data_IF_113950348957
#
_entry.id   IF_113950348957
#
_cell.length_a   1.000
_cell.length_b   1.000
_cell.length_c   1.000
_cell.angle_alpha   90.00
_cell.angle_beta   90.00
_cell.angle_gamma   90.00
#
_symmetry.space_group_name_H-M   'P 1'
#
loop_
_entity.id
_entity.type
_entity.pdbx_description
1 polymer ?
#
# COMPACT_ATOMS: atom_id res chain seq x y z
N UNK A 1 13.77 -20.64 5.09
CA UNK A 1 12.65 -20.73 3.94
C UNK A 1 12.48 -20.07 2.54
N UNK A 2 12.41 -20.68 1.64
CA UNK A 2 12.54 -20.37 0.11
C UNK A 2 11.53 -19.37 -0.15
N UNK A 3 12.15 -17.89 -0.72
CA UNK A 3 11.31 -16.95 -1.14
C UNK A 3 10.69 -17.01 -2.21
N UNK A 4 9.45 -17.02 -2.20
CA UNK A 4 9.04 -16.41 -3.98
C UNK A 4 9.04 -15.28 -4.25
N UNK A 5 9.98 -15.25 -5.95
CA UNK A 5 9.62 -14.37 -6.74
C UNK A 5 8.85 -14.24 -7.01
N UNK A 6 8.02 -12.68 -6.75
CA UNK A 6 7.19 -12.66 -8.05
C UNK A 6 7.66 -11.72 -9.12
N UNK A 7 6.88 -12.55 -10.32
CA UNK A 7 7.19 -11.94 -11.97
C UNK A 7 5.74 -11.13 -11.76
N UNK A 8 6.04 -10.04 -12.48
CA UNK A 8 5.51 -9.66 -12.61
C UNK A 8 4.07 -9.68 -14.08
N UNK A 9 2.65 -9.70 -13.27
CA UNK A 9 2.08 -10.11 -14.07
C UNK A 9 1.06 -11.65 -14.09
N UNK A 10 2.37 -12.78 -13.43
CA UNK A 10 2.70 -13.63 -13.55
C UNK A 10 1.54 -14.06 -11.75
N UNK A 11 0.49 -14.89 -11.41
CA UNK A 11 0.29 -14.72 -10.75
C UNK A 11 1.06 -15.91 -9.16
N UNK A 12 1.75 -15.03 -8.04
CA UNK A 12 2.04 -15.62 -7.09
C UNK A 12 1.22 -17.03 -6.69
N UNK A 13 1.74 -18.35 -6.72
CA UNK A 13 0.64 -19.44 -5.93
C UNK A 13 0.60 -18.96 -4.46
N UNK A 14 -0.53 -19.52 -4.16
CA UNK A 14 -0.86 -19.35 -2.44
C UNK A 14 0.06 -20.17 -1.48
N UNK A 15 -0.04 -19.81 -0.45
CA UNK A 15 0.68 -20.47 0.67
C UNK A 15 -0.14 -20.57 1.61
N UNK A 16 -1.25 -21.48 2.57
CA UNK A 16 -1.62 -21.79 3.22
C UNK A 16 -0.73 -21.24 4.45
N UNK A 17 -1.29 -20.84 5.09
CA UNK A 17 -0.06 -20.12 7.02
C UNK A 17 0.19 -18.97 6.95
N UNK A 18 0.51 -17.66 5.83
CA UNK A 18 1.41 -16.95 6.16
C UNK A 18 2.47 -17.10 4.80
N UNK A 19 2.35 -16.53 3.84
CA UNK A 19 3.68 -16.76 2.89
C UNK A 19 4.76 -15.36 3.00
N UNK A 20 6.14 -16.18 2.82
CA UNK A 20 6.90 -14.65 2.72
C UNK A 20 7.14 -14.61 1.25
N UNK A 21 7.38 -13.37 0.50
CA UNK A 21 7.42 -13.03 -0.84
C UNK A 21 8.27 -12.39 -0.91
N UNK A 22 9.34 -12.18 -2.20
CA UNK A 22 10.19 -11.35 -2.42
C UNK A 22 10.16 -10.57 -3.72
N UNK A 23 9.79 -9.11 -3.53
CA UNK A 23 9.26 -8.34 -4.58
C UNK A 23 10.46 -7.50 -5.07
N UNK A 24 11.41 -8.66 -5.98
CA UNK A 24 12.85 -7.93 -7.00
C UNK A 24 12.39 -7.41 -7.99
N UNK A 25 11.77 -5.93 -7.96
CA UNK A 25 11.03 -6.17 -9.47
C UNK A 25 9.71 -6.26 -9.23
N UNK A 26 8.47 -6.27 -10.14
CA UNK A 26 7.72 -6.79 -10.79
C UNK A 26 5.95 -6.54 -9.39
N UNK A 27 4.74 -6.80 -9.84
CA UNK A 27 3.76 -6.72 -9.55
C UNK A 27 2.94 -8.08 -8.77
N UNK A 28 2.51 -7.34 -7.40
CA UNK A 28 1.78 -8.22 -6.53
C UNK A 28 0.66 -8.34 -6.96
N UNK A 29 -0.28 -8.50 -7.12
CA UNK A 29 -2.01 -8.47 -7.42
C UNK A 29 -2.86 -9.24 -6.45
N UNK A 30 -3.40 -8.07 -5.98
CA UNK A 30 -4.29 -8.73 -4.85
C UNK A 30 -5.62 -8.64 -5.84
N UNK A 31 -6.48 -9.28 -6.11
CA UNK A 31 -7.90 -9.78 -6.52
C UNK A 31 -9.11 -10.60 -5.57
N UNK A 32 -10.29 -10.17 -5.39
CA UNK A 32 -11.14 -10.95 -4.81
C UNK A 32 -11.69 -11.76 -6.02
N UNK A 33 -11.61 -11.97 -7.19
CA UNK A 33 -12.44 -13.07 -8.38
C UNK A 33 -11.45 -13.66 -8.52
N UNK A 34 -10.08 -13.33 -9.06
CA UNK A 34 -9.06 -14.09 -9.78
C UNK A 34 -8.27 -14.85 -8.58
N UNK A 35 -8.23 -14.89 -7.05
CA UNK A 35 -7.75 -15.57 -6.35
C UNK A 35 -6.24 -15.83 -6.39
N UNK A 36 -5.54 -14.76 -6.00
CA UNK A 36 -4.20 -14.23 -5.84
C UNK A 36 -4.14 -13.28 -5.02
N UNK A 37 -3.38 -14.47 -3.99
CA UNK A 37 -2.95 -14.54 -2.62
C UNK A 37 -3.57 -15.59 -2.23
N UNK A 38 -4.65 -16.16 -2.85
CA UNK A 38 -5.67 -17.03 -2.49
C UNK A 38 -6.27 -16.83 -1.45
N UNK A 39 -6.45 -15.50 -1.00
CA UNK A 39 -6.98 -15.01 0.29
C UNK A 39 -8.20 -16.07 0.78
N UNK A 40 -8.60 -17.26 0.59
CA UNK A 40 -9.70 -18.23 0.82
C UNK A 40 -10.46 -17.83 3.09
N UNK A 41 -8.82 -17.45 3.49
CA UNK A 41 -9.33 -17.32 4.95
C UNK A 41 -9.66 -15.74 5.41
N UNK A 42 -10.23 -15.32 6.00
CA UNK A 42 -10.77 -14.14 6.41
C UNK A 42 -10.19 -13.20 7.10
N UNK A 43 -8.73 -14.19 7.60
CA UNK A 43 -7.79 -13.25 8.45
C UNK A 43 -6.38 -13.29 8.51
N UNK A 44 -5.92 -14.05 6.89
CA UNK A 44 -4.33 -14.18 7.28
C UNK A 44 -3.70 -13.68 6.94
N UNK A 45 -2.62 -13.32 7.90
CA UNK A 45 -1.67 -12.31 7.78
C UNK A 45 -0.53 -13.17 6.67
N UNK A 46 0.22 -12.27 5.73
CA UNK A 46 0.95 -12.42 4.46
C UNK A 46 2.14 -11.19 5.04
N UNK A 47 3.37 -12.10 4.61
CA UNK A 47 4.59 -11.00 4.86
C UNK A 47 5.30 -10.63 3.11
N UNK A 48 5.56 -9.44 2.78
CA UNK A 48 6.00 -9.03 1.82
C UNK A 48 7.20 -8.39 1.62
N UNK A 49 8.74 -8.75 1.39
CA UNK A 49 9.84 -8.10 1.68
C UNK A 49 10.28 -7.41 0.30
N UNK A 50 9.70 -6.16 0.32
CA UNK A 50 10.54 -5.71 -0.87
C UNK A 50 12.15 -5.23 -0.70
N UNK A 51 12.30 -5.68 -2.09
CA UNK A 51 13.63 -5.64 -2.47
C UNK A 51 14.21 -4.59 -3.32
N UNK A 52 15.35 -4.18 -3.77
CA UNK A 52 15.90 -3.01 -4.42
C UNK A 52 15.60 -2.42 -5.77
N UNK A 53 14.65 -3.04 -6.41
CA UNK A 53 14.25 -2.71 -7.84
C UNK A 53 13.20 -2.01 -8.01
N UNK A 54 12.05 -1.53 -7.43
CA UNK A 54 11.12 -0.40 -7.39
C UNK A 54 10.03 -2.22 -7.63
N UNK A 55 9.44 -1.74 -6.56
CA UNK A 55 7.80 -2.79 -6.56
C UNK A 55 6.64 -2.47 -6.80
N UNK A 56 5.63 -2.97 -7.18
CA UNK A 56 4.74 -2.47 -7.53
C UNK A 56 3.47 -3.51 -6.96
N UNK A 57 2.29 -3.33 -5.98
CA UNK A 57 1.43 -3.95 -5.91
C UNK A 57 -0.23 -3.35 -6.36
N UNK A 58 -0.77 -3.81 -6.94
CA UNK A 58 -1.98 -4.12 -7.43
C UNK A 58 -3.12 -4.40 -6.92
N UNK A 59 -4.00 -3.96 -6.24
CA UNK A 59 -5.65 -4.04 -5.16
C UNK A 59 -6.35 -3.47 -6.12
N UNK A 60 -7.29 -4.69 -6.74
CA UNK A 60 -8.16 -5.22 -7.51
C UNK A 60 -9.59 -5.69 -7.05
N UNK A 61 -10.26 -4.96 -6.23
CA UNK A 61 -11.65 -4.86 -5.63
C UNK A 61 -13.01 -5.01 -6.35
N UNK A 62 -13.65 -5.64 -6.77
CA UNK A 62 -14.78 -5.86 -7.28
C UNK A 62 -16.21 -6.57 -6.63
N UNK A 63 -17.47 -6.13 -6.98
CA UNK A 63 -18.23 -6.03 -6.31
C UNK A 63 -18.73 -7.73 -6.35
N UNK A 64 -17.97 -8.19 -7.17
CA UNK A 64 -18.42 -9.90 -7.24
C UNK A 64 -17.77 -10.39 -6.40
N UNK A 65 -16.67 -9.94 -5.61
CA UNK A 65 -16.21 -10.40 -4.17
C UNK A 65 -17.78 -10.75 -3.41
N UNK A 66 -18.65 -10.27 -3.55
CA UNK A 66 -19.93 -10.69 -2.71
C UNK A 66 -20.83 -11.58 -2.83
N UNK A 67 -20.93 -11.97 -4.06
CA UNK A 67 -21.95 -13.00 -5.59
C UNK A 67 -21.85 -13.99 -4.83
N UNK A 68 -20.41 -15.03 -4.47
CA UNK A 68 -20.89 -16.41 -4.16
C UNK A 68 -20.92 -16.72 -2.84
N UNK A 69 -19.95 -15.49 -1.90
CA UNK A 69 -19.82 -15.72 -0.56
C UNK A 69 -19.89 -13.97 -0.02
N UNK A 70 -21.10 -13.91 0.58
CA UNK A 70 -21.49 -12.52 1.11
C UNK A 70 -20.95 -12.85 2.57
N UNK A 71 -19.80 -12.91 2.81
CA UNK A 71 -19.03 -12.39 3.99
C UNK A 71 -18.08 -11.15 4.45
N UNK A 72 -17.49 -11.25 5.69
CA UNK A 72 -16.37 -10.10 5.62
C UNK A 72 -15.27 -10.73 5.55
N UNK A 73 -14.26 -10.25 4.63
CA UNK A 73 -12.82 -10.24 4.34
C UNK A 73 -12.12 -9.37 4.50
N UNK A 74 -10.84 -9.80 5.54
CA UNK A 74 -10.14 -9.15 5.80
C UNK A 74 -8.82 -9.40 5.76
N UNK A 75 -7.77 -9.03 4.69
CA UNK A 75 -6.47 -9.03 4.43
C UNK A 75 -5.16 -8.74 5.19
N UNK A 76 -4.45 -9.09 5.59
CA UNK A 76 -3.12 -8.28 6.12
C UNK A 76 -1.87 -9.13 4.72
N UNK A 77 -1.51 -7.55 4.43
CA UNK A 77 0.12 -7.64 3.78
C UNK A 77 0.73 -6.64 5.06
N UNK A 78 1.92 -7.14 5.12
CA UNK A 78 2.81 -6.71 6.07
C UNK A 78 4.35 -6.39 4.73
N UNK A 79 4.45 -5.28 4.82
CA UNK A 79 6.15 -5.11 3.84
C UNK A 79 7.18 -4.82 4.85
N UNK A 80 7.92 -5.89 4.69
CA UNK A 80 9.11 -5.45 5.27
C UNK A 80 10.39 -4.96 4.46
N UNK A 81 10.68 -3.92 4.81
CA UNK A 81 11.63 -3.00 3.52
C UNK A 81 12.87 -3.05 3.95
N UNK A 82 13.56 -3.79 3.71
CA UNK A 82 14.98 -4.25 3.99
C UNK A 82 16.33 -3.36 4.27
N UNK A 83 15.76 -2.05 2.99
CA UNK A 83 17.06 -1.10 2.65
C UNK A 83 15.66 0.41 2.37
N UNK A 84 15.95 1.26 2.30
CA UNK A 84 15.81 2.61 1.47
C UNK A 84 15.64 2.17 0.24
N UNK A 85 14.09 1.57 -0.39
CA UNK A 85 13.96 0.78 -1.86
C UNK A 85 13.57 2.24 -2.31
N UNK A 86 14.09 2.12 -3.81
CA UNK A 86 13.39 2.88 -4.80
C UNK A 86 12.18 2.70 -4.76
N UNK A 87 11.01 3.54 -4.81
CA UNK A 87 9.68 3.78 -5.16
C UNK A 87 9.02 2.61 -4.54
N UNK A 88 8.12 2.16 -4.11
CA UNK A 88 7.22 0.85 -3.87
C UNK A 88 5.87 1.90 -4.35
N UNK A 89 5.24 1.33 -4.93
CA UNK A 89 4.09 2.04 -5.91
C UNK A 89 2.61 0.94 -5.66
N UNK A 90 1.31 1.59 -4.79
CA UNK A 90 0.41 1.15 -4.88
C UNK A 90 -0.32 1.39 -5.77
N UNK A 91 -1.00 0.84 -6.72
CA UNK A 91 -1.70 0.94 -7.70
C UNK A 91 -3.27 0.28 -7.44
N UNK A 92 -4.38 1.23 -7.25
CA UNK A 92 -5.56 0.34 -7.04
C UNK A 92 -6.79 0.59 -8.05
N UNK A 93 -7.44 -0.20 -8.25
CA UNK A 93 -9.11 -0.55 -9.04
C UNK A 93 -9.90 -0.79 -8.18
N UNK A 94 -11.20 -0.51 -7.60
CA UNK A 94 -12.12 -0.38 -6.65
C UNK A 94 -13.39 -0.08 -7.48
N UNK A 95 -13.76 -1.33 -7.38
CA UNK A 95 -15.56 -1.46 -8.22
C UNK A 95 -16.33 -1.48 -7.56
N UNK A 96 -17.46 -0.57 -7.04
CA UNK A 96 -18.64 -0.94 -6.33
C UNK A 96 -18.98 0.74 -5.36
N UNK A 97 -19.69 0.11 -4.69
CA UNK A 97 -20.69 1.48 -4.57
C UNK A 97 -20.31 2.25 -3.59
N UNK A 98 -19.78 1.23 -2.13
CA UNK A 98 -19.30 2.15 -1.04
C UNK A 98 -17.63 1.57 -0.93
N UNK A 99 -16.61 2.55 -0.90
CA UNK A 99 -15.51 1.96 -1.32
C UNK A 99 -14.81 3.30 -0.39
N UNK A 100 -13.11 2.93 0.17
CA UNK A 100 -12.18 4.10 0.68
C UNK A 100 -11.09 3.31 0.79
N UNK A 101 -9.97 4.40 0.52
CA UNK A 101 -8.94 4.52 0.51
C UNK A 101 -8.21 5.07 1.43
N UNK A 102 -7.53 4.77 3.00
CA UNK A 102 -7.06 5.54 3.68
C UNK A 102 -5.24 5.22 4.06
N UNK A 103 -4.63 6.36 4.89
CA UNK A 103 -3.77 5.52 5.01
C UNK A 103 -3.48 6.46 6.62
N UNK A 104 -2.89 6.06 7.31
CA UNK A 104 -2.81 6.01 9.37
C UNK A 104 -1.26 5.97 9.28
N UNK A 105 0.02 7.00 10.12
CA UNK A 105 1.20 6.37 10.91
C UNK A 105 1.01 5.80 11.95
N UNK A 106 1.03 5.14 13.05
CA UNK A 106 0.73 4.98 14.23
C UNK A 106 2.06 5.02 15.10
N UNK A 107 2.81 5.24 14.63
CA UNK A 107 4.52 5.33 15.59
C UNK A 107 5.20 4.40 15.44
N UNK A 108 4.70 3.61 15.12
CA UNK A 108 5.86 2.36 14.44
C UNK A 108 4.85 2.11 12.82
N UNK A 109 4.38 1.72 12.39
CA UNK A 109 4.16 1.77 11.40
C UNK A 109 3.21 2.30 10.26
N UNK A 110 3.49 2.74 8.75
CA UNK A 110 2.25 3.03 8.23
C UNK A 110 1.00 2.44 7.48
N UNK A 111 0.04 2.49 7.96
CA UNK A 111 -1.03 1.42 7.36
C UNK A 111 -1.99 1.71 7.00
N UNK A 112 -1.80 1.41 5.45
CA UNK A 112 -2.84 1.63 4.30
C UNK A 112 -3.81 0.04 4.28
N UNK A 113 -5.03 1.23 4.13
CA UNK A 113 -6.56 0.34 4.34
C UNK A 113 -7.23 0.74 2.98
N UNK A 114 -7.40 -0.64 2.40
CA UNK A 114 -8.72 -0.84 1.53
C UNK A 114 -9.71 -1.21 1.58
N UNK A 115 -11.07 -0.40 1.40
CA UNK A 115 -12.18 -1.27 2.27
C UNK A 115 -13.21 -0.93 1.04
N UNK A 116 -14.06 -2.07 0.20
CA UNK A 116 -15.06 -2.07 0.04
C UNK A 116 -15.88 -2.69 0.42
N UNK A 117 -17.51 -2.26 0.11
CA UNK A 117 -18.57 -2.47 1.13
C UNK A 117 -19.85 -2.56 0.06
N UNK A 118 -20.86 -3.97 0.39
CA UNK A 118 -21.43 -3.97 -0.95
C UNK A 118 -22.46 -3.00 -0.20
N UNK A 119 -23.02 -2.08 1.14
CA UNK A 119 -23.73 -1.55 1.56
C UNK A 119 -25.01 -2.13 1.86
N UNK A 120 -24.76 -3.40 2.43
CA UNK A 120 -25.51 -5.04 3.37
C UNK A 120 -25.15 -5.08 4.78
N UNK A 121 -23.59 -4.51 4.83
CA UNK A 121 -22.88 -4.80 6.24
C UNK A 121 -21.71 -6.09 5.71
N UNK A 122 -21.57 -6.29 4.47
CA UNK A 122 -20.82 -7.20 3.98
C UNK A 122 -19.22 -5.92 3.22
N UNK A 123 -18.05 -6.17 3.47
CA UNK A 123 -17.26 -5.77 3.33
C UNK A 123 -15.18 -6.77 2.96
N UNK A 124 -14.94 -6.31 2.16
CA UNK A 124 -13.70 -6.72 1.85
C UNK A 124 -12.65 -5.55 2.32
N UNK A 125 -11.78 -5.70 3.09
CA UNK A 125 -10.79 -4.73 3.97
C UNK A 125 -9.21 -5.41 3.59
N UNK A 126 -8.23 -5.12 2.78
CA UNK A 126 -6.94 -5.19 2.71
C UNK A 126 -5.97 -3.93 3.70
N UNK A 127 -4.92 -4.83 4.46
CA UNK A 127 -4.54 -3.63 5.24
C UNK A 127 -2.86 -3.96 4.50
N UNK A 128 -2.18 -3.16 4.03
CA UNK A 128 -0.90 -2.90 3.86
C UNK A 128 -0.16 -2.20 4.93
N UNK A 129 1.15 -2.88 5.49
CA UNK A 129 1.66 -1.91 6.40
C UNK A 129 3.16 -1.81 6.17
N UNK A 130 3.93 -1.00 6.68
CA UNK A 130 5.13 -0.74 6.21
C UNK A 130 5.76 -0.72 7.32
N UNK A 131 6.87 -0.54 7.65
CA UNK A 131 7.98 -0.55 9.05
C UNK A 131 8.29 0.71 8.81
N UNK A 132 8.05 1.79 8.51
CA UNK A 132 8.41 3.36 8.38
C UNK A 132 7.86 4.34 8.05
N UNK A 133 7.24 5.48 8.22
CA UNK A 133 6.84 6.79 7.76
C UNK A 133 6.84 7.10 5.97
N UNK A 134 6.15 6.00 5.35
CA UNK A 134 6.51 5.80 4.07
C UNK A 134 5.92 7.28 3.44
N UNK A 135 5.03 7.73 4.08
CA UNK A 135 3.99 8.88 3.09
C UNK A 135 4.18 10.30 4.01
N UNK A 136 5.17 9.90 5.50
CA UNK A 136 5.04 11.38 6.23
C UNK A 136 4.17 12.08 6.84
N UNK A 137 3.06 11.16 7.50
CA UNK A 137 1.95 11.34 8.28
C UNK A 137 2.77 11.21 9.26
N UNK A 138 1.78 12.12 10.26
CA UNK A 138 1.78 12.53 11.71
C UNK A 138 0.96 11.31 12.63
N UNK A 139 1.53 10.83 13.78
CA UNK A 139 0.97 9.92 14.44
C UNK A 139 -0.51 10.34 14.58
N UNK A 140 -1.00 9.15 14.45
CA UNK A 140 -2.59 9.32 14.70
C UNK A 140 -3.29 9.80 13.37
N UNK A 141 -2.99 10.62 12.62
CA UNK A 141 -3.40 11.43 11.53
C UNK A 141 -3.78 10.08 10.52
N UNK A 142 -4.99 9.87 10.22
CA UNK A 142 -5.47 9.85 8.62
C UNK A 142 -5.66 10.46 7.58
N UNK A 143 -5.17 9.59 6.95
CA UNK A 143 -5.31 10.65 5.14
C UNK A 143 -6.08 9.67 4.19
N UNK A 144 -6.69 10.37 3.23
CA UNK A 144 -7.87 9.85 2.32
C UNK A 144 -7.36 9.91 1.25
N UNK A 145 -7.45 9.03 0.43
CA UNK A 145 -7.31 8.82 -1.21
C UNK A 145 -8.30 8.66 -1.97
N UNK A 146 -8.31 9.66 -3.55
CA UNK A 146 -9.26 9.48 -4.24
C UNK A 146 -9.81 8.57 -4.47
N UNK A 147 -11.29 7.70 -4.48
CA UNK A 147 -11.64 7.07 -5.24
C UNK A 147 -13.06 7.25 -6.28
N UNK A 148 -13.14 8.18 -6.40
CA UNK A 148 -13.96 8.92 -7.29
C UNK A 148 -13.87 8.13 -8.49
N UNK A 149 -12.80 8.17 -9.14
CA UNK A 149 -12.95 7.29 -10.09
C UNK A 149 -12.42 6.12 -10.59
N UNK A 150 -12.68 5.21 -9.03
CA UNK A 150 -12.69 4.23 -8.74
C UNK A 150 -11.08 3.31 -9.04
N UNK A 151 -10.02 4.59 -9.11
CA UNK A 151 -9.04 4.06 -9.21
C UNK A 151 -7.90 5.19 -8.86
N UNK A 152 -6.54 4.91 -8.26
CA UNK A 152 -5.41 6.01 -8.20
C UNK A 152 -3.82 5.15 -7.75
N UNK A 153 -3.06 5.88 -7.11
CA UNK A 153 -1.91 5.09 -7.43
C UNK A 153 -1.64 6.03 -5.91
N UNK A 154 -0.72 5.33 -5.18
CA UNK A 154 0.60 5.86 -3.76
C UNK A 154 1.51 5.38 -3.98
N UNK A 155 2.67 6.40 -4.12
CA UNK A 155 3.45 6.37 -4.09
C UNK A 155 4.32 6.03 -2.48
N UNK A 156 4.94 5.08 -2.19
CA UNK A 156 5.91 4.46 -0.88
C UNK A 156 7.14 5.37 -1.37
N UNK A 157 7.85 6.41 -0.70
CA UNK A 157 9.58 6.80 -1.00
C UNK A 157 10.16 7.10 0.51
N UNK A 158 10.91 6.39 0.15
CA UNK A 158 11.73 6.55 1.56
C UNK A 158 13.13 7.39 1.69
N UNK A 159 13.15 8.34 1.87
CA UNK A 159 14.51 9.07 2.45
C UNK A 159 15.34 8.79 2.94
N UNK A 160 17.21 8.87 2.92
CA UNK A 160 17.79 8.77 3.31
C UNK A 160 18.02 9.83 4.71
N UNK A 161 18.13 9.30 6.09
CA UNK A 161 18.45 10.29 7.14
C UNK A 161 19.59 11.54 6.33
N UNK A 162 19.17 12.71 6.71
CA UNK A 162 20.27 13.77 5.96
C UNK A 162 20.03 13.87 5.08
N UNK A 163 19.26 13.28 4.05
CA UNK A 163 18.69 13.73 2.61
C UNK A 163 18.22 15.69 2.63
N UNK A 164 18.32 16.30 1.65
CA UNK A 164 17.85 17.43 1.99
C UNK A 164 17.18 17.80 0.72
N UNK A 165 16.07 18.28 1.07
CA UNK A 165 15.14 18.75 0.32
C UNK A 165 15.14 20.67 0.68
N UNK A 166 14.83 20.58 -0.57
CA UNK A 166 14.61 22.61 -0.95
C UNK A 166 13.11 22.79 -1.14
N UNK A 167 13.58 23.77 -0.01
CA UNK A 167 12.19 24.52 0.42
C UNK A 167 12.13 26.31 0.31
N UNK A 168 11.17 26.89 0.00
CA UNK A 168 11.01 28.14 -0.22
C UNK A 168 12.18 28.89 0.61
N UNK A 169 12.50 28.47 1.72
CA UNK A 169 13.05 29.55 2.96
C UNK A 169 15.12 28.68 2.43
N UNK A 170 15.13 27.52 1.70
CA UNK A 170 16.09 26.97 1.48
C UNK A 170 16.18 25.11 1.76
N UNK A 171 17.12 24.49 1.92
CA UNK A 171 17.43 23.34 2.27
C UNK A 171 17.53 23.09 3.41
N UNK A 172 16.60 22.31 4.09
CA UNK A 172 16.12 21.39 4.94
C UNK A 172 16.53 19.93 4.83
N UNK A 173 16.69 19.37 6.22
CA UNK A 173 17.19 17.92 6.19
C UNK A 173 15.35 17.36 6.08
N UNK A 174 15.60 16.21 5.57
CA UNK A 174 13.82 15.64 5.50
C UNK A 174 13.43 15.42 6.62
N UNK A 175 14.28 14.58 7.65
CA UNK A 175 13.92 14.30 9.15
C UNK A 175 13.55 15.82 9.86
N UNK A 176 13.54 16.98 9.57
CA UNK A 176 13.00 18.57 10.18
C UNK A 176 12.02 18.74 9.28
N UNK A 177 11.58 18.62 8.09
CA UNK A 177 10.85 18.88 7.69
C UNK A 177 9.04 18.42 8.38
N UNK A 178 8.02 19.21 8.39
CA UNK A 178 6.85 19.17 9.48
C UNK A 178 5.69 19.13 7.91
N UNK A 179 4.60 18.52 8.56
CA UNK A 179 3.19 19.13 8.12
C UNK A 179 2.97 20.26 7.90
N UNK A 180 2.06 20.95 6.78
CA UNK A 180 2.38 22.17 6.35
C UNK A 180 3.74 22.73 5.77
N UNK A 181 4.63 22.01 5.88
CA UNK A 181 6.16 22.72 5.29
C UNK A 181 5.82 22.30 3.64
N UNK A 182 6.03 23.66 3.21
CA UNK A 182 6.25 23.72 1.57
C UNK A 182 7.64 22.97 1.40
N UNK A 183 7.35 22.18 0.28
CA UNK A 183 9.14 21.48 -0.46
C UNK A 183 9.22 22.36 -2.08
N UNK A 184 9.88 22.52 -2.76
CA UNK A 184 9.94 22.92 -4.27
C UNK A 184 10.12 21.59 -5.01
N UNK A 185 9.30 21.33 -5.65
CA UNK A 185 9.43 20.20 -6.88
C UNK A 185 10.25 20.25 -8.12
N UNK A 186 10.36 19.75 -8.92
CA UNK A 186 11.35 19.52 -10.14
C UNK A 186 10.92 20.66 -10.82
N UNK A 187 9.82 20.99 -10.92
CA UNK A 187 9.02 22.32 -11.67
C UNK A 187 9.25 23.62 -11.03
N UNK A 188 10.41 23.67 -9.95
CA UNK A 188 10.15 24.88 -9.11
C UNK A 188 8.77 25.10 -8.41
N UNK A 189 8.05 24.74 -8.41
CA UNK A 189 6.76 24.72 -7.88
C UNK A 189 6.84 24.38 -6.51
N UNK A 190 6.40 25.24 -5.68
CA UNK A 190 6.19 24.91 -4.36
C UNK A 190 4.80 23.68 -4.18
N UNK A 191 4.89 22.89 -2.96
CA UNK A 191 4.33 22.07 -2.70
C UNK A 191 4.10 21.49 -1.47
N UNK A 192 2.89 21.31 -0.77
CA UNK A 192 2.16 20.97 0.66
C UNK A 192 2.37 19.52 0.59
#
# INVERSE_FOLDING_TARGET
MPYLNVTPGVPAPYKDGGGMYMLNGGTITVDTDQGLLGLRDTTSTNYGHVASVAGNIYVHFDERAFYANPVNKIFKLEIENTKPVDNVTINYLLSGTEKSVTAQWNGTKTIITFVLSDGRGHSVTLTIGTRFNSLGLPVGKTVSFPTDNNSGTIKIVCYARGTRIETPTGERLIEDLRIGDEVITFKGQGRT
#
